data_IF_132490749578
#
_entry.id   IF_132490749578
#
_cell.length_a   1.000
_cell.length_b   1.000
_cell.length_c   1.000
_cell.angle_alpha   90.00
_cell.angle_beta   90.00
_cell.angle_gamma   90.00
#
_symmetry.space_group_name_H-M   'P 1'
#
loop_
_entity.id
_entity.type
_entity.pdbx_description
1 polymer ?
#
# COMPACT_ATOMS: atom_id res chain seq x y z
N UNK A 1 17.46 38.51 -38.70
CA UNK A 1 16.83 38.01 -37.61
C UNK A 1 15.54 38.18 -37.96
N UNK A 2 15.13 36.77 -38.30
CA UNK A 2 13.82 36.43 -38.42
C UNK A 2 13.08 35.83 -37.74
N UNK A 3 12.24 36.53 -36.70
CA UNK A 3 11.23 35.95 -35.66
C UNK A 3 10.40 34.54 -35.78
N UNK A 4 10.68 33.46 -35.75
CA UNK A 4 9.34 32.01 -35.82
C UNK A 4 8.05 32.69 -35.25
N UNK A 5 7.19 32.69 -35.06
CA UNK A 5 5.30 32.57 -34.52
C UNK A 5 5.28 31.12 -34.07
N UNK A 6 5.12 30.62 -33.35
CA UNK A 6 4.77 29.40 -32.97
C UNK A 6 3.31 29.46 -32.66
N UNK A 7 2.41 28.85 -33.53
CA UNK A 7 0.64 28.82 -33.32
C UNK A 7 0.37 27.57 -32.17
N UNK A 8 0.13 27.56 -31.27
CA UNK A 8 -0.54 27.13 -30.37
C UNK A 8 -2.01 26.64 -30.82
N UNK A 9 -2.27 25.55 -31.45
CA UNK A 9 -3.66 25.00 -31.26
C UNK A 9 -4.55 25.21 -29.56
N UNK A 10 -5.95 25.40 -29.54
CA UNK A 10 -6.26 26.00 -28.92
C UNK A 10 -6.29 24.19 -28.06
N UNK A 11 -6.17 24.03 -26.51
CA UNK A 11 -6.35 22.30 -26.07
C UNK A 11 -7.68 22.19 -26.11
N UNK A 12 -8.13 20.50 -26.40
CA UNK A 12 -9.62 20.00 -26.08
C UNK A 12 -9.90 20.10 -24.64
N UNK A 13 -10.99 20.71 -24.64
CA UNK A 13 -11.48 20.95 -23.41
C UNK A 13 -11.68 19.77 -22.62
N UNK A 14 -10.59 19.39 -21.03
CA UNK A 14 -10.73 17.93 -20.71
C UNK A 14 -12.00 17.59 -20.07
N UNK A 15 -12.59 17.52 -20.71
CA UNK A 15 -14.10 16.66 -20.19
C UNK A 15 -13.63 15.09 -19.58
N UNK A 16 -12.67 14.75 -20.14
CA UNK A 16 -12.28 13.08 -19.38
C UNK A 16 -11.61 13.67 -18.46
N UNK A 17 -11.09 14.12 -17.60
CA UNK A 17 -10.39 14.69 -16.65
C UNK A 17 -11.32 14.38 -14.83
N UNK A 18 -12.62 15.25 -15.29
CA UNK A 18 -13.49 15.00 -14.28
C UNK A 18 -14.08 13.79 -13.88
N UNK A 19 -14.27 13.28 -15.13
CA UNK A 19 -14.95 12.06 -15.33
C UNK A 19 -14.04 10.40 -14.72
N UNK A 20 -12.77 10.98 -14.68
CA UNK A 20 -11.61 10.27 -14.00
C UNK A 20 -11.13 10.01 -12.87
N UNK A 21 -11.58 11.75 -12.39
CA UNK A 21 -11.75 11.91 -11.12
C UNK A 21 -12.75 11.41 -10.52
N UNK A 22 -14.22 11.04 -10.93
CA UNK A 22 -15.30 10.98 -10.24
C UNK A 22 -15.23 9.33 -10.19
N UNK A 23 -14.11 8.47 -10.87
CA UNK A 23 -14.26 7.04 -11.41
C UNK A 23 -13.33 6.77 -9.98
N UNK A 24 -12.23 7.24 -9.67
CA UNK A 24 -11.52 6.88 -8.81
C UNK A 24 -12.32 7.15 -7.56
N UNK A 25 -13.10 8.14 -6.75
CA UNK A 25 -13.73 9.03 -6.02
C UNK A 25 -15.28 7.36 -5.72
N UNK A 26 -15.97 7.21 -6.92
CA UNK A 26 -16.49 5.99 -6.61
C UNK A 26 -15.69 4.49 -6.72
N UNK A 27 -14.92 4.66 -6.89
CA UNK A 27 -13.85 3.12 -6.81
C UNK A 27 -13.66 2.79 -5.25
N UNK A 28 -13.36 4.12 -4.67
CA UNK A 28 -13.46 3.91 -3.04
C UNK A 28 -13.87 3.30 -2.13
N UNK A 29 -14.23 2.01 -1.72
CA UNK A 29 -14.88 1.07 -0.82
C UNK A 29 -15.23 -0.35 -1.16
N UNK A 30 -14.20 -1.14 -1.83
CA UNK A 30 -14.15 -2.17 -1.28
C UNK A 30 -13.04 -2.64 -1.20
N UNK A 31 -12.15 -3.11 0.40
CA UNK A 31 -11.48 -4.24 0.19
C UNK A 31 -11.59 -5.60 -0.71
N UNK A 32 -11.12 -5.39 -1.92
CA UNK A 32 -10.70 -6.43 -2.46
C UNK A 32 -9.91 -7.82 -2.15
N UNK A 33 -10.73 -8.40 -1.38
CA UNK A 33 -10.28 -9.71 -0.62
C UNK A 33 -10.28 -11.12 -1.68
N UNK A 34 -9.42 -10.70 -2.58
CA UNK A 34 -9.56 -11.64 -4.01
C UNK A 34 -7.96 -12.05 -3.40
N UNK A 35 -7.44 -12.60 -2.50
CA UNK A 35 -6.66 -13.67 -3.08
C UNK A 35 -6.91 -14.85 -3.05
N UNK A 36 -6.97 -15.25 -3.93
CA UNK A 36 -6.49 -16.40 -4.72
C UNK A 36 -5.38 -16.93 -4.31
N UNK A 37 -5.24 -17.86 -3.81
CA UNK A 37 -4.41 -18.67 -3.31
C UNK A 37 -4.48 -20.29 -2.89
N UNK A 38 -5.02 -21.02 -3.74
CA UNK A 38 -4.83 -22.44 -3.74
C UNK A 38 -3.53 -23.47 -2.72
N UNK A 39 -3.06 -23.44 -1.39
CA UNK A 39 -2.12 -24.00 -0.48
C UNK A 39 -1.67 -23.02 0.36
N UNK A 40 -2.20 -22.05 1.01
CA UNK A 40 -1.75 -21.69 2.05
C UNK A 40 -2.81 -22.40 3.44
N UNK A 41 -1.46 -23.21 3.92
CA UNK A 41 -1.89 -23.36 5.51
C UNK A 41 -2.75 -22.29 6.38
N UNK A 42 -3.69 -22.96 6.46
CA UNK A 42 -4.78 -22.33 7.19
C UNK A 42 -4.57 -21.55 8.34
N UNK A 43 -3.97 -19.70 7.65
CA UNK A 43 -3.67 -18.65 8.68
C UNK A 43 -4.73 -18.09 9.26
N UNK A 44 -4.91 -18.34 10.79
CA UNK A 44 -5.84 -17.27 11.62
C UNK A 44 -5.29 -16.04 12.23
N UNK A 45 -6.08 -15.07 12.00
CA UNK A 45 -5.60 -13.33 12.32
C UNK A 45 -5.41 -13.57 14.12
N UNK A 46 -4.38 -12.65 14.07
CA UNK A 46 -4.20 -13.06 15.99
C UNK A 46 -3.97 -10.85 16.38
N UNK A 47 -4.16 -10.53 16.96
CA UNK A 47 -4.44 -9.19 17.77
C UNK A 47 -3.99 -8.91 19.20
N UNK A 48 -2.52 -8.18 18.65
CA UNK A 48 -1.83 -8.33 20.09
C UNK A 48 -1.91 -6.51 19.92
N UNK A 49 -2.16 -6.43 21.83
CA UNK A 49 -1.66 -5.49 22.41
C UNK A 49 -0.17 -5.27 23.15
N UNK A 50 0.37 -4.43 22.61
CA UNK A 50 1.72 -4.00 22.99
C UNK A 50 2.07 -2.48 23.40
N UNK A 51 3.11 -2.34 24.62
CA UNK A 51 3.65 -0.81 24.27
C UNK A 51 4.00 0.06 23.47
N UNK A 52 3.47 0.82 23.33
CA UNK A 52 3.74 1.79 22.12
C UNK A 52 5.28 1.81 21.85
N UNK A 53 6.05 2.00 22.64
CA UNK A 53 7.63 2.16 22.93
C UNK A 53 8.04 0.76 22.22
N UNK A 54 7.76 -0.13 22.88
CA UNK A 54 8.46 -1.76 21.57
C UNK A 54 7.46 -1.72 20.75
N UNK A 55 6.60 -1.56 20.54
CA UNK A 55 5.85 -1.49 19.05
C UNK A 55 6.66 -0.18 17.99
N UNK A 56 7.20 0.88 18.49
CA UNK A 56 8.35 1.85 17.69
C UNK A 56 9.51 1.08 17.54
N UNK A 57 10.07 0.65 18.79
CA UNK A 57 11.21 -0.38 18.33
C UNK A 57 11.44 -1.11 17.55
N UNK A 58 10.21 -1.79 17.83
CA UNK A 58 9.96 -3.32 16.32
C UNK A 58 10.05 -2.47 15.12
N UNK A 59 9.20 -1.53 14.84
CA UNK A 59 8.80 -0.61 13.37
C UNK A 59 10.59 -0.53 13.00
N UNK A 60 11.20 0.45 13.72
CA UNK A 60 12.63 0.95 13.60
C UNK A 60 13.49 0.00 12.85
N UNK A 61 13.49 -1.47 13.63
CA UNK A 61 14.18 -2.22 13.64
C UNK A 61 13.97 -3.30 12.11
N UNK A 62 12.78 -3.28 11.82
CA UNK A 62 12.15 -4.04 10.48
C UNK A 62 12.43 -2.89 9.19
N UNK A 63 12.00 -1.91 9.30
CA UNK A 63 12.50 -0.81 8.44
C UNK A 63 14.29 -0.56 8.44
N UNK A 64 14.97 -0.82 8.83
CA UNK A 64 16.45 -0.87 8.69
C UNK A 64 16.46 -2.05 7.99
N UNK A 65 16.22 -3.28 8.55
CA UNK A 65 16.53 -4.06 8.21
C UNK A 65 15.72 -4.91 6.79
N UNK A 66 14.71 -4.23 6.27
CA UNK A 66 13.82 -4.14 5.20
C UNK A 66 12.98 -5.39 5.24
N UNK A 67 12.41 -5.77 6.57
CA UNK A 67 11.48 -6.98 6.93
C UNK A 67 10.31 -6.63 6.93
N UNK A 68 8.86 -7.15 6.77
CA UNK A 68 7.59 -6.97 7.31
C UNK A 68 7.63 -7.61 8.76
N UNK A 69 7.00 -6.34 9.24
CA UNK A 69 6.52 -6.51 10.92
C UNK A 69 6.24 -7.82 11.62
N UNK A 70 5.35 -8.61 10.19
CA UNK A 70 4.46 -9.74 10.73
C UNK A 70 5.43 -11.06 10.52
N UNK A 71 6.01 -10.88 9.97
CA UNK A 71 7.21 -11.77 9.63
C UNK A 71 8.41 -12.21 10.93
N UNK A 72 8.76 -10.87 11.28
CA UNK A 72 9.55 -10.67 12.24
C UNK A 72 9.00 -11.21 13.75
N UNK A 73 8.00 -11.00 13.81
CA UNK A 73 6.68 -11.31 14.71
C UNK A 73 6.60 -13.09 14.75
N UNK A 74 6.18 -13.88 13.45
CA UNK A 74 6.35 -14.75 13.41
C UNK A 74 7.67 -15.52 13.54
N UNK A 75 8.47 -14.99 13.27
CA UNK A 75 9.97 -15.00 13.47
C UNK A 75 10.36 -15.60 15.07
N UNK A 76 9.93 -14.36 16.00
CA UNK A 76 10.16 -14.15 17.68
C UNK A 76 9.25 -15.47 17.81
N UNK A 77 7.76 -15.33 17.78
CA UNK A 77 7.15 -16.13 18.23
C UNK A 77 7.47 -18.12 18.31
N UNK A 78 7.83 -17.88 16.62
CA UNK A 78 8.35 -19.48 16.38
C UNK A 78 9.79 -20.15 17.33
N UNK A 79 10.45 -18.87 17.39
CA UNK A 79 11.73 -19.30 17.98
C UNK A 79 11.37 -19.40 19.70
N UNK A 80 10.38 -18.87 20.09
CA UNK A 80 9.98 -19.00 21.58
C UNK A 80 9.54 -20.87 21.87
N UNK A 81 8.58 -20.47 21.03
CA UNK A 81 7.73 -22.11 20.77
C UNK A 81 7.88 -23.31 20.28
N UNK A 82 8.83 -23.46 19.71
CA UNK A 82 9.82 -24.76 19.43
C UNK A 82 11.08 -24.96 19.57
#
# INVERSE_FOLDING_TARGET
MTKKTISISPRPIQTSKLEAIDKWVNQGTLPDRSTDDTTLKAVKRFTLTMPDELHKKIKMYCVQNNIKIHEKLIEIITKEFK
#
